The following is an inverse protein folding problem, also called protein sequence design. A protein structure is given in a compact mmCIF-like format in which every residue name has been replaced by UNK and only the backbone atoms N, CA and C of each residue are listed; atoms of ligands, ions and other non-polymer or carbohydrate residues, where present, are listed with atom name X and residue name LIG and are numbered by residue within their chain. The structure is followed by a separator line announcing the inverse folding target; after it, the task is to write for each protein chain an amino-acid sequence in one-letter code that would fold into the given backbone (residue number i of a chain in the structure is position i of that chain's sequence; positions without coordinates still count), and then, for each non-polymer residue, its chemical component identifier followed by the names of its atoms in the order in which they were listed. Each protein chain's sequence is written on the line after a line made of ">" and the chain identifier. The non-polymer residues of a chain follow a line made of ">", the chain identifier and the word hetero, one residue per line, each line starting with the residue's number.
data_IF_413316426827
#
_entry.id   IF_413316426827
#
_cell.length_a   1.000
_cell.length_b   1.000
_cell.length_c   1.000
_cell.angle_alpha   90.00
_cell.angle_beta   90.00
_cell.angle_gamma   90.00
#
_symmetry.space_group_name_H-M   'P 1'
#
loop_
_entity.id
_entity.type
_entity.pdbx_description
1 polymer ?
#
# COMPACT_ATOMS: atom_id res chain seq x y z
N UNK A 1 -24.47 -8.48 -6.06
CA UNK A 1 -23.11 -8.83 -6.95
C UNK A 1 -22.04 -8.10 -6.77
N UNK A 2 -20.72 -9.31 -6.45
CA UNK A 2 -19.80 -8.44 -6.67
C UNK A 2 -19.28 -8.45 -8.02
N UNK A 3 -18.56 -7.33 -8.31
CA UNK A 3 -18.44 -7.14 -9.74
C UNK A 3 -16.73 -7.03 -9.68
N UNK A 4 -15.96 -8.39 -10.03
CA UNK A 4 -14.50 -8.01 -10.69
C UNK A 4 -13.81 -7.97 -11.24
N UNK A 5 -12.87 -7.17 -11.18
CA UNK A 5 -12.15 -6.24 -12.47
C UNK A 5 -11.42 -7.36 -13.47
N UNK A 6 -11.82 -7.61 -14.44
CA UNK A 6 -11.26 -8.39 -15.75
C UNK A 6 -10.06 -8.36 -16.10
N UNK A 7 -9.40 -7.69 -15.28
CA UNK A 7 -7.50 -7.60 -15.66
C UNK A 7 -6.72 -7.91 -14.38
N UNK A 8 -7.75 -8.56 -13.62
CA UNK A 8 -6.94 -9.22 -12.68
C UNK A 8 -6.59 -10.79 -12.90
N UNK A 9 -5.51 -11.26 -12.88
CA UNK A 9 -5.36 -12.64 -13.38
C UNK A 9 -4.77 -13.49 -12.28
N UNK A 10 -4.81 -14.49 -12.04
CA UNK A 10 -3.73 -15.44 -11.14
C UNK A 10 -2.26 -15.76 -11.36
N UNK A 11 -1.43 -15.46 -10.51
CA UNK A 11 0.01 -15.78 -10.75
C UNK A 11 0.50 -17.19 -10.83
N UNK A 12 1.15 -17.39 -11.57
CA UNK A 12 1.39 -18.73 -11.90
C UNK A 12 2.18 -19.69 -10.76
N UNK A 13 2.72 -19.08 -9.68
CA UNK A 13 2.36 -19.54 -8.52
C UNK A 13 2.10 -18.70 -7.17
N UNK A 14 2.42 -19.32 -5.77
CA UNK A 14 1.80 -18.51 -4.61
C UNK A 14 3.13 -17.78 -4.33
N UNK A 15 2.27 -16.47 -4.47
CA UNK A 15 3.12 -14.95 -4.00
C UNK A 15 2.75 -15.14 -2.51
N UNK A 16 4.16 -15.96 -1.48
CA UNK A 16 3.42 -16.18 -0.31
C UNK A 16 5.02 -15.76 0.56
N UNK A 17 4.09 -13.99 1.41
CA UNK A 17 5.71 -13.44 1.80
C UNK A 17 5.60 -13.53 3.58
N UNK A 18 4.12 -13.13 3.65
CA UNK A 18 4.14 -13.20 5.48
C UNK A 18 3.91 -14.78 5.93
N UNK A 19 2.90 -15.49 5.26
CA UNK A 19 2.78 -16.73 5.68
C UNK A 19 1.77 -17.64 4.57
N UNK A 20 1.83 -19.12 4.50
CA UNK A 20 0.69 -19.83 3.72
C UNK A 20 -0.63 -19.36 4.32
N UNK A 21 -0.80 -18.84 5.87
CA UNK A 21 -2.19 -19.19 6.34
C UNK A 21 -2.94 -17.54 5.88
N UNK A 22 -2.18 -16.78 5.50
CA UNK A 22 -2.67 -15.69 4.60
C UNK A 22 -3.11 -15.64 3.39
N UNK A 23 -2.86 -16.47 2.51
CA UNK A 23 -3.43 -17.13 1.61
C UNK A 23 -4.45 -16.78 0.90
N UNK A 24 -4.58 -16.27 -0.17
CA UNK A 24 -5.97 -16.32 -0.49
C UNK A 24 -6.39 -17.26 -1.21
N UNK A 25 -7.79 -17.58 -0.74
CA UNK A 25 -7.87 -19.04 -1.39
C UNK A 25 -9.30 -19.07 -2.67
N UNK A 26 -9.41 -17.28 -3.04
CA UNK A 26 -10.38 -16.78 -4.03
C UNK A 26 -9.77 -15.36 -4.67
N UNK A 27 -10.89 -14.97 -5.56
CA UNK A 27 -10.97 -13.34 -5.31
C UNK A 27 -11.70 -12.73 -4.74
N UNK A 28 -10.72 -11.96 -3.56
CA UNK A 28 -11.06 -11.16 -2.74
C UNK A 28 -11.25 -9.62 -3.24
N UNK A 29 -12.46 -9.09 -2.24
CA UNK A 29 -12.15 -7.29 -2.21
C UNK A 29 -11.95 -6.89 -0.67
N UNK A 30 -10.91 -6.13 -0.51
CA UNK A 30 -10.84 -5.79 1.09
C UNK A 30 -10.96 -4.45 0.99
N UNK A 31 -11.31 -4.03 1.92
CA UNK A 31 -11.15 -1.95 2.09
C UNK A 31 -10.94 -1.66 3.46
N UNK A 32 -9.74 -0.71 2.95
CA UNK A 32 -8.94 -0.06 4.02
C UNK A 32 -9.67 1.13 4.32
N UNK A 33 -10.31 1.45 5.70
CA UNK A 33 -11.25 2.66 6.43
C UNK A 33 -10.70 3.15 7.57
N UNK A 34 -11.70 3.87 7.76
CA UNK A 34 -11.03 4.63 9.89
C UNK A 34 -12.08 3.90 10.63
N UNK A 35 -11.54 3.64 11.76
CA UNK A 35 -12.35 3.31 12.27
C UNK A 35 -13.24 4.19 12.99
N UNK A 36 -14.56 3.79 13.14
CA UNK A 36 -15.63 5.17 14.02
C UNK A 36 -16.03 4.68 15.19
N UNK A 37 -14.96 3.83 15.57
CA UNK A 37 -15.04 3.30 17.47
C UNK A 37 -14.57 5.25 18.06
N UNK A 38 -15.22 5.06 18.89
CA UNK A 38 -14.80 6.50 19.55
C UNK A 38 -13.39 6.36 20.28
N UNK A 39 -13.54 5.59 21.51
CA UNK A 39 -12.19 4.79 21.76
C UNK A 39 -11.31 4.77 20.82
N UNK A 40 -11.08 4.72 19.61
CA UNK A 40 -10.32 4.11 18.60
C UNK A 40 -9.97 5.47 17.22
N UNK A 41 -10.34 6.59 17.80
CA UNK A 41 -9.77 8.02 16.92
C UNK A 41 -8.14 7.24 16.51
N UNK A 42 -7.67 7.45 15.16
CA UNK A 42 -6.56 7.13 14.77
C UNK A 42 -6.42 5.51 14.73
N UNK A 43 -7.38 4.79 14.65
CA UNK A 43 -7.10 3.49 13.98
C UNK A 43 -7.63 3.34 12.50
N UNK A 44 -6.73 2.51 11.55
CA UNK A 44 -7.46 1.84 10.36
C UNK A 44 -7.91 0.73 10.89
N UNK A 45 -9.00 -0.11 9.82
CA UNK A 45 -9.33 -0.92 10.05
C UNK A 45 -9.15 -1.89 8.52
N UNK A 46 -9.27 -3.09 8.17
CA UNK A 46 -9.48 -3.74 7.50
C UNK A 46 -10.50 -4.77 7.37
N UNK A 47 -11.36 -4.19 6.15
CA UNK A 47 -12.60 -5.40 6.24
C UNK A 47 -12.81 -5.72 4.53
N UNK A 48 -13.78 -6.90 5.29
CA UNK A 48 -13.81 -7.39 3.60
C UNK A 48 -14.86 -6.55 3.02
N UNK A 49 -15.72 -7.83 2.18
CA UNK A 49 -16.55 -6.96 1.26
C UNK A 49 -18.14 -7.19 2.03
N UNK A 50 -18.10 -7.86 3.19
CA UNK A 50 -19.67 -7.68 4.16
C UNK A 50 -19.30 -6.73 4.71
N UNK A 51 -17.90 -6.01 5.25
CA UNK A 51 -18.24 -5.05 6.25
C UNK A 51 -17.72 -5.68 7.50
N UNK A 52 -17.02 -6.84 7.53
CA UNK A 52 -16.65 -7.59 8.96
C UNK A 52 -15.12 -6.94 9.12
N UNK A 53 -14.65 -6.44 9.84
CA UNK A 53 -13.02 -6.00 10.54
C UNK A 53 -12.54 -7.38 10.45
N UNK A 54 -11.66 -7.64 9.22
CA UNK A 54 -10.30 -8.83 10.09
C UNK A 54 -9.16 -8.38 10.56
N UNK A 55 -8.62 -7.45 10.12
CA UNK A 55 -7.40 -6.64 11.11
C UNK A 55 -7.76 -5.21 11.33
N UNK A 56 -6.86 -4.54 12.44
CA UNK A 56 -6.94 -3.06 12.62
C UNK A 56 -5.23 -2.87 12.55
N UNK A 57 -5.42 -1.50 12.56
CA UNK A 57 -3.85 -1.16 12.25
C UNK A 57 -3.52 0.57 13.44
N UNK A 58 -2.05 0.58 13.86
CA UNK A 58 -2.20 1.28 14.80
C UNK A 58 -0.96 2.45 14.52
N UNK A 59 -1.12 3.36 14.26
CA UNK A 59 0.18 4.43 13.70
C UNK A 59 1.31 4.52 15.17
N UNK A 60 2.48 4.50 14.61
CA UNK A 60 3.21 4.85 16.14
C UNK A 60 4.68 5.47 15.08
N UNK A 61 4.78 6.62 15.32
CA UNK A 61 5.44 7.35 14.39
C UNK A 61 5.61 7.21 13.16
N UNK A 62 7.02 6.71 12.57
CA UNK A 62 6.61 6.58 11.39
C UNK A 62 6.33 5.22 10.35
N UNK A 63 6.03 4.28 11.54
CA UNK A 63 5.78 3.14 11.18
C UNK A 63 3.99 2.93 11.41
N UNK A 64 3.49 2.38 10.86
CA UNK A 64 2.00 1.47 10.71
C UNK A 64 1.76 0.15 11.20
N UNK A 65 1.46 -0.59 12.73
CA UNK A 65 1.67 -1.94 12.82
C UNK A 65 0.23 -2.81 12.44
N UNK A 66 0.23 -3.62 11.78
CA UNK A 66 -1.05 -4.45 11.34
C UNK A 66 -1.09 -5.85 12.15
N UNK A 67 -2.44 -5.63 13.01
CA UNK A 67 -2.51 -6.48 13.90
C UNK A 67 -3.73 -7.13 13.57
N UNK A 68 -3.84 -9.03 14.16
CA UNK A 68 -4.79 -9.52 13.83
C UNK A 68 -6.22 -9.24 15.17
N UNK A 69 -7.11 -10.21 14.85
CA UNK A 69 -8.46 -9.56 15.55
C UNK A 69 -8.18 -10.62 16.93
N UNK A 70 -6.85 -11.02 17.77
CA UNK A 70 -6.66 -11.33 18.79
C UNK A 70 -5.41 -10.03 19.30
N UNK A 71 -5.71 -8.72 18.75
CA UNK A 71 -4.44 -7.67 18.76
C UNK A 71 -2.84 -8.00 18.37
N UNK A 72 -2.51 -9.28 18.01
CA UNK A 72 -1.18 -9.69 17.68
C UNK A 72 -0.72 -9.12 16.81
N UNK A 73 0.59 -8.29 16.93
CA UNK A 73 1.37 -7.43 15.44
C UNK A 73 1.71 -8.73 14.56
N UNK A 74 0.84 -8.40 13.48
CA UNK A 74 1.59 -9.60 12.64
C UNK A 74 3.19 -8.74 11.70
N UNK A 75 3.01 -7.17 11.03
CA UNK A 75 3.53 -6.76 10.64
C UNK A 75 3.91 -5.11 10.75
N UNK A 76 5.08 -4.69 10.19
CA UNK A 76 4.74 -3.43 10.17
C UNK A 76 5.22 -2.57 8.77
N UNK A 77 4.81 -1.84 8.66
CA UNK A 77 5.21 -0.56 7.57
C UNK A 77 5.68 0.39 8.05
N UNK A 78 7.19 0.67 7.89
CA UNK A 78 7.85 1.91 7.62
C UNK A 78 7.90 2.54 6.04
N UNK A 79 7.84 3.91 6.19
CA UNK A 79 8.03 5.07 5.16
C UNK A 79 9.60 5.84 5.50
N UNK A 80 10.21 5.77 4.87
CA UNK A 80 11.83 6.56 5.21
C UNK A 80 10.95 7.83 4.73
N UNK A 81 11.35 8.53 5.65
CA UNK A 81 10.97 10.11 5.69
C UNK A 81 11.61 11.32 4.81
N UNK A 82 12.87 10.57 4.22
CA UNK A 82 13.83 11.50 3.66
C UNK A 82 13.36 11.84 2.19
N UNK A 83 13.22 13.14 2.51
CA UNK A 83 12.76 14.46 0.81
C UNK A 83 12.68 13.48 -0.40
N UNK A 84 14.00 13.09 -0.67
CA UNK A 84 14.86 12.69 -1.99
C UNK A 84 14.49 10.72 -2.13
N UNK A 85 14.36 10.14 -1.06
CA UNK A 85 14.85 8.73 -1.00
C UNK A 85 13.16 8.05 -0.64
N UNK A 86 12.29 7.97 -1.33
CA UNK A 86 10.87 7.25 -1.05
C UNK A 86 10.84 5.99 -0.93
N UNK A 87 11.83 5.39 0.39
CA UNK A 87 11.53 3.73 0.14
C UNK A 87 10.35 3.53 1.22
N UNK A 88 9.60 2.62 1.19
CA UNK A 88 9.21 1.58 1.71
C UNK A 88 9.67 0.32 2.36
N UNK A 89 9.59 0.12 3.77
CA UNK A 89 10.06 -0.87 4.58
C UNK A 89 8.80 -1.74 4.67
N UNK A 90 9.01 -3.10 4.79
CA UNK A 90 8.06 -4.29 5.81
C UNK A 90 9.10 -4.66 6.34
N UNK A 91 8.32 -4.47 7.49
CA UNK A 91 9.05 -6.19 8.45
C UNK A 91 8.28 -6.89 9.42
N UNK A 92 8.75 -7.84 9.97
CA UNK A 92 7.94 -8.68 10.85
C UNK A 92 7.90 -8.57 12.11
N UNK A 93 6.21 -8.70 12.54
CA UNK A 93 6.19 -8.22 13.41
C UNK A 93 5.60 -6.76 13.99
N UNK A 94 6.44 -6.34 15.17
CA UNK A 94 6.33 -5.20 15.84
C UNK A 94 7.67 -4.39 15.58
N UNK A 95 8.79 -4.81 15.59
CA UNK A 95 9.76 -4.59 15.88
C UNK A 95 10.65 -4.30 14.35
N UNK A 96 11.53 -3.46 14.22
CA UNK A 96 11.91 -3.55 12.41
C UNK A 96 13.34 -3.72 12.47
N UNK A 97 13.12 -5.41 13.35
CA UNK A 97 14.59 -6.32 13.27
C UNK A 97 14.75 -7.03 12.16
N UNK A 98 13.64 -7.64 11.55
CA UNK A 98 13.78 -8.52 10.25
C UNK A 98 12.65 -7.61 9.15
N UNK A 99 13.84 -7.13 8.22
CA UNK A 99 12.70 -6.59 7.10
C UNK A 99 12.69 -7.99 6.07
N UNK A 100 11.44 -8.00 5.68
CA UNK A 100 10.40 -8.81 5.03
C UNK A 100 10.55 -8.85 3.47
N UNK A 101 10.04 -7.21 3.36
CA UNK A 101 9.92 -6.76 1.93
C UNK A 101 10.57 -4.95 1.92
N UNK A 102 10.51 -5.47 0.74
CA UNK A 102 11.45 -3.44 0.04
C UNK A 102 11.07 -2.99 -1.03
N UNK A 103 10.27 -1.69 -0.96
CA UNK A 103 9.49 -1.15 -1.89
C UNK A 103 10.74 0.00 -2.40
N UNK A 104 10.67 0.36 -3.42
CA UNK A 104 11.77 1.31 -4.01
C UNK A 104 10.93 2.11 -4.91
N UNK A 105 10.91 3.54 -5.35
CA UNK A 105 10.25 4.26 -6.52
C UNK A 105 11.47 4.27 -7.15
N UNK A 106 11.34 3.61 -8.81
CA UNK A 106 12.18 3.55 -9.74
C UNK A 106 12.78 5.43 -10.21
N UNK A 107 13.90 5.51 -10.62
CA UNK A 107 14.99 6.60 -11.31
C UNK A 107 13.69 7.53 -12.20
N UNK A 108 12.86 7.29 -12.71
CA UNK A 108 12.36 7.70 -14.22
C UNK A 108 10.59 7.12 -13.44
N UNK A 109 10.30 8.70 -13.78
CA UNK A 109 8.67 8.50 -12.66
C UNK A 109 8.27 9.92 -13.80
N UNK A 110 7.32 9.65 -14.58
CA UNK A 110 6.01 10.62 -15.15
C UNK A 110 5.04 10.81 -13.64
N UNK A 111 4.86 12.46 -13.33
CA UNK A 111 4.06 12.62 -12.78
C UNK A 111 2.77 12.09 -12.86
N UNK A 112 2.78 11.78 -13.56
CA UNK A 112 1.29 10.77 -14.08
C UNK A 112 1.46 9.42 -14.06
N UNK A 113 2.21 8.74 -14.04
CA UNK A 113 2.86 7.37 -13.81
C UNK A 113 3.89 7.07 -12.59
N UNK A 114 3.98 6.40 -12.04
CA UNK A 114 4.90 6.10 -11.19
C UNK A 114 5.09 4.79 -10.77
N UNK A 115 6.62 4.57 -11.26
CA UNK A 115 6.94 3.20 -10.94
C UNK A 115 7.86 2.49 -10.07
N UNK A 116 7.04 1.92 -9.38
CA UNK A 116 8.02 0.90 -8.17
C UNK A 116 8.18 -0.63 -8.43
N UNK A 117 9.29 -0.74 -7.36
CA UNK A 117 9.66 -2.14 -7.34
C UNK A 117 9.46 -2.52 -5.98
N UNK A 118 9.27 -3.60 -5.87
CA UNK A 118 9.18 -4.34 -4.15
C UNK A 118 9.63 -5.63 -4.21
N UNK A 119 10.81 -5.79 -3.57
CA UNK A 119 11.82 -6.97 -3.35
C UNK A 119 11.07 -7.64 -2.12
N UNK A 120 11.10 -8.52 -2.06
CA UNK A 120 10.61 -9.86 -1.07
C UNK A 120 11.67 -11.05 -1.14
N UNK A 121 11.23 -12.10 -0.29
CA UNK A 121 11.61 -13.31 -0.32
C UNK A 121 10.11 -13.95 -0.18
N UNK A 122 10.04 -15.06 -1.18
CA UNK A 122 8.81 -15.83 -1.54
C UNK A 122 9.27 -16.89 -0.82
N UNK A 123 7.96 -17.66 0.04
CA UNK A 123 8.58 -18.52 1.03
C UNK A 123 7.82 -20.07 0.42
N UNK A 124 7.52 -19.70 -0.59
CA UNK A 124 6.66 -21.12 -1.38
C UNK A 124 8.05 -21.28 -2.73
N UNK A 125 8.31 -20.31 -3.02
CA UNK A 125 9.49 -21.17 -3.93
C UNK A 125 10.65 -20.39 -3.65
N UNK A 126 10.93 -20.17 -2.40
CA UNK A 126 12.28 -20.36 -1.64
C UNK A 126 13.44 -18.96 -2.45
N UNK A 127 12.92 -18.24 -2.79
CA UNK A 127 13.69 -17.55 -3.76
C UNK A 127 13.41 -16.25 -3.77
N UNK A 128 14.17 -14.76 -3.74
CA UNK A 128 13.55 -13.76 -4.07
C UNK A 128 13.45 -13.19 -5.19
N UNK A 129 11.91 -12.42 -4.69
CA UNK A 129 11.38 -12.16 -6.01
C UNK A 129 11.05 -10.29 -6.06
N UNK A 130 10.47 -10.33 -7.58
CA UNK A 130 9.95 -8.75 -7.45
C UNK A 130 8.62 -8.69 -7.93
N UNK A 131 7.79 -7.85 -7.35
CA UNK A 131 6.78 -7.25 -8.18
C UNK A 131 6.99 -6.13 -8.46
N UNK A 132 6.59 -5.63 -9.80
CA UNK A 132 6.66 -4.37 -10.24
C UNK A 132 5.29 -3.71 -10.43
N UNK A 133 5.12 -2.10 -9.62
CA UNK A 133 4.29 -1.76 -9.66
C UNK A 133 3.83 -0.54 -10.21
N UNK A 134 2.39 -0.24 -10.46
CA UNK A 134 2.25 1.32 -11.51
C UNK A 134 1.78 1.46 -10.85
N UNK A 135 1.74 2.92 -10.32
CA UNK A 135 0.50 4.25 -9.58
C UNK A 135 0.47 4.88 -11.10
N UNK A 136 -0.83 4.87 -11.50
CA UNK A 136 -2.19 5.84 -12.42
C UNK A 136 -2.43 7.01 -12.02
N UNK A 137 -2.35 8.15 -11.63
CA UNK A 137 -2.51 9.48 -10.97
C UNK A 137 -4.22 9.24 -11.72
N UNK A 138 -4.54 9.21 -13.15
CA UNK A 138 -5.88 9.25 -13.12
C UNK A 138 -7.00 8.64 -12.56
N UNK A 139 -6.22 7.31 -12.34
CA UNK A 139 -7.28 5.76 -11.94
C UNK A 139 -7.42 6.21 -10.77
N UNK A 140 -6.03 7.14 -9.73
CA UNK A 140 -6.01 7.16 -8.43
C UNK A 140 -5.97 5.54 -7.93
N UNK A 141 -4.78 4.74 -8.42
CA UNK A 141 -4.91 3.47 -8.55
C UNK A 141 -3.11 2.78 -8.63
N UNK A 142 -3.24 2.08 -7.65
CA UNK A 142 -1.49 1.46 -8.50
C UNK A 142 -1.85 -0.41 -8.27
N UNK A 143 -1.59 -0.61 -9.76
CA UNK A 143 -1.65 -2.10 -10.34
C UNK A 143 -0.06 -2.89 -10.40
N UNK A 144 -0.43 -3.99 -9.21
CA UNK A 144 0.47 -4.91 -8.68
C UNK A 144 0.71 -5.86 -10.00
N UNK A 145 1.70 -5.95 -10.56
CA UNK A 145 2.32 -7.02 -11.64
C UNK A 145 3.62 -8.06 -11.06
N UNK A 146 3.19 -9.43 -11.11
CA UNK A 146 3.58 -10.03 -11.14
C UNK A 146 4.19 -10.79 -12.16
N UNK A 147 5.40 -11.18 -12.22
CA UNK A 147 5.77 -11.56 -13.72
C UNK A 147 5.65 -12.82 -14.01
N UNK A 148 5.16 -13.55 -14.69
CA UNK A 148 4.49 -14.64 -15.29
C UNK A 148 5.29 -14.99 -16.45
N UNK A 149 5.87 -16.85 -16.34
CA UNK A 149 6.68 -17.24 -17.35
C UNK A 149 5.35 -17.92 -18.26
N UNK A 150 5.03 -17.66 -19.59
CA UNK A 150 4.39 -17.94 -20.42
C UNK A 150 5.27 -18.52 -21.79
N UNK A 151 5.39 -19.23 -21.69
CA UNK A 151 6.00 -20.34 -23.14
C UNK A 151 7.77 -20.11 -23.11
N UNK A 152 7.95 -19.81 -21.76
CA UNK A 152 9.71 -19.21 -21.32
C UNK A 152 9.81 -18.07 -21.85
N UNK A 153 8.67 -16.66 -21.83
CA UNK A 153 8.81 -15.54 -21.80
C UNK A 153 8.41 -14.85 -20.80
N UNK A 154 9.10 -13.89 -20.15
CA UNK A 154 8.11 -13.18 -19.39
C UNK A 154 7.09 -11.89 -19.98
N UNK A 155 5.90 -12.59 -19.47
CA UNK A 155 5.19 -11.98 -19.21
C UNK A 155 4.24 -10.92 -17.95
N UNK A 156 3.93 -10.15 -17.88
CA UNK A 156 3.26 -9.46 -16.72
C UNK A 156 1.71 -9.64 -16.30
N UNK A 157 1.43 -10.12 -15.72
CA UNK A 157 -0.10 -10.30 -14.78
C UNK A 157 -0.33 -9.04 -13.83
N UNK A 158 -1.29 -8.86 -14.12
CA UNK A 158 -1.75 -8.12 -12.31
C UNK A 158 -2.59 -8.94 -11.59
N UNK A 159 -1.90 -8.65 -10.32
CA UNK A 159 -1.99 -9.72 -9.26
C UNK A 159 -2.80 -8.92 -8.11
N UNK A 160 -2.47 -7.40 -8.08
CA UNK A 160 -3.51 -6.73 -7.00
C UNK A 160 -3.66 -5.32 -7.61
N UNK A 161 -4.96 -4.77 -7.55
CA UNK A 161 -5.20 -3.67 -7.39
C UNK A 161 -5.52 -2.86 -6.21
N UNK A 162 -4.74 -1.71 -5.89
CA UNK A 162 -5.01 -0.89 -4.53
C UNK A 162 -5.71 0.18 -5.61
N UNK A 163 -7.18 0.47 -5.35
CA UNK A 163 -7.52 1.97 -5.56
C UNK A 163 -7.70 2.63 -4.38
N UNK A 164 -7.73 4.02 -4.83
CA UNK A 164 -8.23 5.01 -3.96
C UNK A 164 -10.19 5.02 -4.39
N UNK A 165 -10.95 4.73 -2.93
CA UNK A 165 -12.56 4.72 -3.32
C UNK A 165 -12.59 5.92 -2.69
N UNK A 166 -13.33 7.01 -3.93
CA UNK A 166 -13.97 8.33 -3.45
C UNK A 166 -15.77 8.15 -3.10
N UNK A 167 -16.02 6.31 -2.77
CA UNK A 167 -17.07 5.98 -2.39
C UNK A 167 -17.87 7.82 -1.57
N UNK A 168 -18.76 7.84 -1.38
CA UNK A 168 -19.58 9.27 -1.32
C UNK A 168 -19.51 9.41 0.61
N UNK A 169 -18.66 10.52 1.45
CA UNK A 169 -18.48 11.32 2.21
C UNK A 169 -18.93 10.28 3.79
N UNK A 170 -20.30 9.54 3.27
CA UNK A 170 -20.91 8.68 4.25
C UNK A 170 -20.07 7.38 4.96
N UNK A 171 -19.25 6.87 4.17
CA UNK A 171 -18.32 5.95 4.13
C UNK A 171 -17.02 5.79 4.60
N UNK A 172 -16.22 5.91 5.71
CA UNK A 172 -14.57 6.27 5.44
C UNK A 172 -13.89 5.31 4.62
N UNK A 173 -14.33 4.81 3.65
CA UNK A 173 -13.16 3.47 2.76
C UNK A 173 -12.14 4.49 2.10
N UNK A 174 -11.30 4.51 2.43
CA UNK A 174 -10.06 4.84 1.84
C UNK A 174 -9.17 4.95 0.72
N UNK A 175 -9.60 3.08 1.11
CA UNK A 175 -8.41 2.18 -0.65
C UNK A 175 -9.58 0.56 -0.80
N UNK A 176 -9.74 0.17 -1.68
CA UNK A 176 -9.93 -0.87 -1.54
C UNK A 176 -8.52 -1.16 -2.78
N UNK A 177 -8.67 -2.67 -1.44
CA UNK A 177 -7.50 -3.82 -2.27
C UNK A 177 -8.16 -5.24 -3.15
N UNK A 178 -8.04 -5.12 -3.91
CA UNK A 178 -8.57 -6.92 -4.80
C UNK A 178 -7.71 -7.39 -5.49
N UNK A 179 -7.77 -8.73 -4.94
CA UNK A 179 -6.09 -9.32 -5.17
C UNK A 179 -7.55 -11.00 -5.76
N UNK A 180 -6.61 -11.56 -6.63
CA UNK A 180 -6.79 -13.61 -6.74
C UNK A 180 -6.74 -14.61 -5.82
N UNK A 181 -7.39 -15.20 -5.86
CA UNK A 181 -6.56 -16.65 -4.91
C UNK A 181 -4.80 -16.50 -5.56
N UNK A 182 -3.89 -17.79 -4.19
CA UNK A 182 -2.54 -17.34 -4.15
C UNK A 182 -1.75 -16.44 -3.90
N UNK A 183 -2.45 -15.28 -3.58
CA UNK A 183 -1.73 -14.16 -3.56
C UNK A 183 -1.72 -13.85 -1.36
N UNK A 184 -0.94 -13.65 -1.32
CA UNK A 184 -1.07 -13.28 0.44
C UNK A 184 -1.14 -11.86 0.67
N UNK A 185 -2.88 -12.24 1.01
CA UNK A 185 -3.41 -10.52 1.29
C UNK A 185 -3.19 -9.46 2.39
N UNK A 186 -2.39 -10.63 3.34
CA UNK A 186 -1.41 -9.60 4.21
C UNK A 186 -0.14 -8.63 3.94
N UNK A 187 0.74 -9.28 2.98
CA UNK A 187 1.39 -8.69 2.28
C UNK A 187 1.06 -7.21 1.04
N UNK A 188 -0.16 -7.87 0.62
CA UNK A 188 -0.84 -6.71 -0.36
C UNK A 188 -1.12 -5.50 0.82
N UNK A 189 -2.29 -5.77 1.87
CA UNK A 189 -2.42 -4.89 2.91
C UNK A 189 -1.25 -3.88 3.51
N UNK A 190 0.05 -4.80 3.70
CA UNK A 190 1.11 -3.99 4.14
C UNK A 190 1.46 -2.85 2.86
N UNK A 191 1.54 -3.17 1.44
CA UNK A 191 1.30 -2.34 0.37
C UNK A 191 0.68 -0.71 0.39
N UNK A 192 -0.43 -1.32 0.32
CA UNK A 192 -1.65 -0.30 0.51
C UNK A 192 -1.26 0.74 1.67
N UNK A 193 -0.76 0.15 2.73
CA UNK A 193 -0.91 0.98 4.25
C UNK A 193 0.67 1.83 4.03
N UNK A 194 1.69 1.44 3.00
CA UNK A 194 2.92 2.23 2.70
C UNK A 194 2.73 3.07 1.31
N UNK A 195 1.89 3.08 0.59
CA UNK A 195 1.25 3.87 -0.49
C UNK A 195 0.40 5.24 0.31
N UNK A 196 -0.30 4.89 1.41
CA UNK A 196 -0.93 5.72 1.97
C UNK A 196 -0.12 6.98 2.80
N UNK A 197 1.19 6.09 3.69
CA UNK A 197 1.61 6.87 4.33
C UNK A 197 2.57 7.56 3.20
N UNK A 198 3.23 7.04 2.10
CA UNK A 198 3.78 7.68 1.14
C UNK A 198 3.22 9.00 0.54
N UNK A 199 1.90 9.20 0.49
CA UNK A 199 0.92 9.86 0.01
C UNK A 199 0.63 10.84 0.56
N UNK A 200 0.68 10.63 1.91
CA UNK A 200 0.25 11.51 3.22
C UNK A 200 1.37 12.37 3.31
N UNK A 201 2.96 11.54 3.11
CA UNK A 201 4.07 12.70 3.54
C UNK A 201 4.42 13.42 2.31
N UNK A 202 3.71 13.28 1.19
CA UNK A 202 4.71 14.10 0.24
C UNK A 202 3.41 15.44 0.19
N UNK A 203 1.81 15.10 0.54
CA UNK A 203 1.06 16.23 0.82
C UNK A 203 1.44 17.07 1.84
N UNK A 204 1.98 16.90 2.42
CA UNK A 204 2.93 17.59 4.34
C UNK A 204 4.29 18.44 3.33
N UNK A 205 4.83 17.96 2.54
CA UNK A 205 5.78 18.58 2.17
C UNK A 205 5.78 19.86 0.97
N UNK A 206 4.35 19.13 0.25
CA UNK A 206 4.10 20.50 -0.89
C UNK A 206 2.92 21.63 0.03
N UNK A 207 2.57 21.30 0.65
CA UNK A 207 1.74 22.02 1.98
C UNK A 207 2.92 23.23 2.46
N UNK A 208 3.80 22.66 3.05
CA UNK A 208 5.02 23.66 3.85
C UNK A 208 5.71 24.19 2.44
N UNK A 209 5.96 23.75 1.84
CA UNK A 209 6.91 24.32 0.49
C UNK A 209 5.96 25.27 0.29
N UNK A 210 4.57 25.31 -0.37
CA UNK A 210 3.17 26.59 -0.71
C UNK A 210 3.58 27.33 0.68
N UNK A 211 3.17 26.94 1.76
CA UNK A 211 3.15 27.89 2.49
C UNK A 211 4.51 29.21 3.02
N UNK A 212 5.82 28.11 2.95
CA UNK A 212 6.92 28.87 2.90
C UNK A 212 7.18 29.96 1.57
N UNK A 213 6.45 29.61 0.59
CA UNK A 213 6.60 30.84 -0.50
C UNK A 213 5.42 31.74 -0.49
N UNK A 214 4.56 31.68 0.25
CA UNK A 214 3.84 32.79 0.85
C UNK A 214 4.37 33.89 1.45
N UNK A 215 4.69 32.93 2.62
CA UNK A 215 5.86 33.84 3.48
C UNK A 215 6.78 34.87 3.06
N UNK A 216 7.86 34.10 2.31
CA UNK A 216 8.91 34.82 1.60
C UNK A 216 8.30 35.95 0.47
N UNK A 217 7.24 35.73 0.04
CA UNK A 217 6.40 37.08 -1.26
C UNK A 217 5.47 38.13 -0.33
N UNK A 218 4.82 37.78 1.16
CA UNK A 218 4.89 38.75 1.79
C UNK A 218 5.65 39.55 2.16
N UNK A 219 6.97 38.80 3.17
CA UNK A 219 7.68 39.38 3.45
C UNK A 219 8.98 40.02 2.13
N UNK A 220 8.91 39.88 0.89
CA UNK A 220 9.33 41.15 -0.03
C UNK A 220 8.66 42.02 -0.31
N UNK A 221 7.20 41.85 -0.40
CA UNK A 221 6.14 43.42 -0.62
C UNK A 221 6.14 44.14 0.87
N UNK A 222 6.52 43.86 1.83
CA UNK A 222 6.34 44.49 3.06
C UNK A 222 7.87 45.20 2.93
N UNK A 223 8.83 44.98 2.31
CA UNK A 223 10.28 45.76 2.55
C UNK A 223 10.40 46.76 0.92
N UNK A 224 8.86 46.76 0.37
CA UNK A 224 9.36 47.91 -0.64
C UNK A 224 8.34 49.11 -0.43
N UNK A 225 7.92 48.99 0.70
CA UNK A 225 6.80 49.98 1.21
C UNK A 225 7.86 50.64 1.81
#
# INVERSE_FOLDING_TARGET
>A
MLQYSEHIDLPDHEISVIGRQYMSKRHDIYYLKESHMASSRNRLIITDTYGEELFSCKEEGNKMILYDDFNKPILNTYVDGNAFVKEIYIYAGEECKEVISKVKLNSHYDDDIQNYTAVFFNKSTKSNETLNIVYNRLKDSYDIFSSKRMNGKPDKVIVCEIKKTNLYKVFSKKHSIELPSLVDYVYMFALCIGFMRLNTSRNIITSKAKGSRYIAREGFNAFFK
#
